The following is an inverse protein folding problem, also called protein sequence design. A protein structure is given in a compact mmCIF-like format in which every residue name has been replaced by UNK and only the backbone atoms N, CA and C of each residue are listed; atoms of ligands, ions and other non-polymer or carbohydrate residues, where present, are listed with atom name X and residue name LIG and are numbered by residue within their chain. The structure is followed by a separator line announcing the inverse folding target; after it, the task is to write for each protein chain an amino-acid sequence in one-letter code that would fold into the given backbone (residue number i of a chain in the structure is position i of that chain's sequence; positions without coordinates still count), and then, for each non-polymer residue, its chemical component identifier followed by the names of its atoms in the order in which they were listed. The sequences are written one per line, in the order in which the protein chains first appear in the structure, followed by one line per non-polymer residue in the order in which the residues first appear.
data_IF_622277743440
#
_entry.id   IF_622277743440
#
_cell.length_a   1.000
_cell.length_b   1.000
_cell.length_c   1.000
_cell.angle_alpha   90.00
_cell.angle_beta   90.00
_cell.angle_gamma   90.00
#
_symmetry.space_group_name_H-M   'P 1'
#
loop_
_entity.id
_entity.type
_entity.pdbx_description
1 polymer ?
#
# COMPACT_ATOMS: atom_id res chain seq x y z
N UNK A 1 20.46 -11.28 8.93
CA UNK A 1 19.22 -11.03 8.75
C UNK A 1 18.96 -10.55 7.07
N UNK A 2 18.10 -10.96 6.35
CA UNK A 2 17.83 -10.67 4.80
C UNK A 2 16.84 -9.62 4.75
N UNK A 3 16.45 -8.96 4.54
CA UNK A 3 16.15 -7.35 4.43
C UNK A 3 15.08 -7.29 3.09
N UNK A 4 13.87 -7.29 2.77
CA UNK A 4 13.25 -6.68 1.44
C UNK A 4 12.61 -5.74 1.82
N UNK A 5 12.05 -5.10 0.65
CA UNK A 5 10.72 -3.93 0.98
C UNK A 5 9.90 -4.55 -0.19
N UNK A 6 8.21 -4.79 0.20
CA UNK A 6 7.43 -4.99 -0.21
C UNK A 6 6.28 -4.21 -0.88
N UNK A 7 5.97 -4.06 -1.82
CA UNK A 7 5.23 -3.09 -2.52
C UNK A 7 3.25 -4.12 -2.33
N UNK A 8 2.24 -2.93 -1.51
CA UNK A 8 1.23 -3.49 -1.75
C UNK A 8 -0.01 -2.98 -2.44
N UNK A 9 -0.47 -2.85 -3.90
CA UNK A 9 -1.09 -2.14 -4.49
C UNK A 9 -2.48 -2.71 -4.58
N UNK A 10 -3.38 -1.60 -4.24
CA UNK A 10 -4.68 -2.34 -4.34
C UNK A 10 -5.65 -2.78 -5.31
N UNK A 11 -6.12 -3.39 -6.21
CA UNK A 11 -6.90 -3.72 -7.29
C UNK A 11 -8.22 -3.03 -6.98
N UNK A 12 -8.81 -3.57 -6.00
CA UNK A 12 -10.07 -2.97 -5.26
C UNK A 12 -9.97 -1.71 -3.88
N UNK A 13 -10.99 -1.42 -3.57
CA UNK A 13 -10.96 -0.82 -2.21
C UNK A 13 -10.65 -1.75 -1.24
N UNK A 14 -9.98 -1.31 -0.61
CA UNK A 14 -9.30 -2.13 0.70
C UNK A 14 -10.00 -1.07 1.90
N UNK A 15 -10.29 -2.52 3.20
CA UNK A 15 -10.66 -2.01 4.12
C UNK A 15 -10.24 -3.21 5.42
N UNK A 16 -8.82 -2.13 5.29
CA UNK A 16 -8.03 -2.96 7.07
C UNK A 16 -8.76 -2.26 8.26
N UNK A 17 -9.85 -2.76 8.72
CA UNK A 17 -10.78 -2.35 10.04
C UNK A 17 -9.92 -1.79 11.51
N UNK A 18 -10.24 -1.40 12.43
CA UNK A 18 -9.67 -1.28 13.30
C UNK A 18 -10.83 -1.57 15.11
N UNK A 19 -11.82 -2.05 14.29
CA UNK A 19 -13.46 -2.26 15.09
C UNK A 19 -14.41 -1.19 14.64
N UNK A 20 -14.82 -1.38 15.80
CA UNK A 20 -15.90 0.09 15.93
C UNK A 20 -15.48 1.29 16.18
N UNK A 21 -15.12 2.65 15.40
CA UNK A 21 -14.75 3.79 15.71
C UNK A 21 -15.57 4.39 16.54
N UNK A 22 -14.87 5.32 17.41
CA UNK A 22 -15.78 6.55 18.30
C UNK A 22 -16.09 7.76 17.31
N UNK A 23 -15.80 7.60 15.91
CA UNK A 23 -15.73 9.21 15.27
C UNK A 23 -17.08 8.99 14.24
N UNK A 24 -17.32 9.54 13.15
CA UNK A 24 -18.47 9.48 12.08
C UNK A 24 -18.18 8.90 11.75
N UNK A 25 -17.35 8.17 11.18
CA UNK A 25 -17.18 6.70 10.55
C UNK A 25 -17.40 5.78 11.53
N UNK A 26 -18.58 4.67 11.50
CA UNK A 26 -18.92 3.50 12.04
C UNK A 26 -17.40 2.41 11.85
N UNK A 27 -17.15 2.35 10.92
CA UNK A 27 -15.79 1.17 10.85
C UNK A 27 -14.58 1.71 9.92
N UNK A 28 -13.81 3.13 10.66
CA UNK A 28 -12.68 3.17 10.11
C UNK A 28 -11.77 2.02 9.83
N UNK A 29 -10.69 2.62 8.72
CA UNK A 29 -9.48 1.91 8.61
C UNK A 29 -8.82 2.07 9.31
N UNK A 30 -7.44 1.28 9.58
CA UNK A 30 -5.82 1.77 10.30
C UNK A 30 -5.54 2.76 9.77
N UNK A 31 -5.24 3.95 10.84
CA UNK A 31 -4.06 4.90 10.52
C UNK A 31 -3.00 4.85 11.34
N UNK A 32 -1.99 5.10 11.03
CA UNK A 32 -0.83 5.84 12.00
C UNK A 32 -0.81 6.73 12.75
N UNK A 33 -0.70 6.45 14.19
CA UNK A 33 -1.49 7.53 15.40
C UNK A 33 -0.64 8.64 15.29
N UNK A 34 0.50 8.81 14.99
CA UNK A 34 1.25 10.03 14.50
C UNK A 34 1.12 10.86 13.80
N UNK A 35 0.81 10.33 12.79
CA UNK A 35 0.44 10.93 11.26
C UNK A 35 -1.22 11.25 10.78
N UNK A 36 -2.20 10.13 11.31
CA UNK A 36 -2.97 9.80 11.01
C UNK A 36 -3.01 9.19 9.46
N UNK A 37 -2.36 9.10 8.81
CA UNK A 37 -2.19 8.42 7.89
C UNK A 37 -2.37 6.82 7.27
N UNK A 38 -3.28 6.79 5.92
CA UNK A 38 -3.48 5.06 6.31
C UNK A 38 -2.29 4.45 5.70
N UNK A 39 -2.84 3.09 7.20
CA UNK A 39 -1.53 1.97 7.28
C UNK A 39 -2.51 0.89 6.83
N UNK A 40 -1.64 -0.57 6.41
CA UNK A 40 -1.89 -1.66 7.01
C UNK A 40 -1.02 -3.10 8.02
N UNK A 41 -1.95 -3.16 8.61
CA UNK A 41 -0.66 -3.66 9.92
C UNK A 41 0.30 -4.83 9.29
N UNK A 42 1.43 -5.16 9.32
CA UNK A 42 2.32 -5.95 8.91
C UNK A 42 1.33 -7.48 9.43
N UNK A 43 1.19 -7.80 10.47
CA UNK A 43 0.15 -9.04 10.95
C UNK A 43 -0.64 -8.94 10.11
N UNK A 44 -1.55 -8.01 9.43
CA UNK A 44 -2.28 -8.51 8.01
C UNK A 44 -1.83 -9.05 6.79
N UNK A 45 -0.58 -8.61 6.57
CA UNK A 45 -0.04 -9.09 5.13
C UNK A 45 0.58 -10.20 5.67
N UNK A 46 0.96 -10.44 6.96
CA UNK A 46 2.14 -11.87 7.44
C UNK A 46 0.62 -12.74 7.54
N UNK A 47 -0.24 -12.55 8.09
CA UNK A 47 -1.50 -13.71 8.43
C UNK A 47 -1.66 -14.16 6.49
N UNK A 48 -1.93 -13.46 5.63
CA UNK A 48 -2.73 -13.31 3.99
C UNK A 48 -1.46 -14.42 3.37
N UNK A 49 -0.21 -14.03 3.35
CA UNK A 49 0.60 -14.13 2.94
C UNK A 49 1.50 -15.55 3.40
N UNK A 50 0.90 -15.89 4.37
CA UNK A 50 1.03 -17.49 4.78
C UNK A 50 0.28 -18.39 4.46
N UNK A 51 -0.90 -18.52 4.43
CA UNK A 51 -2.34 -19.10 3.53
C UNK A 51 -1.75 -18.96 2.46
N UNK A 52 -1.07 -17.63 1.34
CA UNK A 52 -0.68 -17.68 -0.23
C UNK A 52 0.46 -18.54 -0.45
N UNK A 53 1.34 -18.39 0.46
CA UNK A 53 2.27 -19.32 0.17
C UNK A 53 2.23 -20.62 -0.28
N UNK A 54 1.11 -21.34 1.47
CA UNK A 54 0.90 -22.44 1.13
C UNK A 54 0.03 -22.76 -0.43
N UNK A 55 -1.17 -22.25 -0.52
CA UNK A 55 -2.25 -22.37 -1.56
C UNK A 55 -1.81 -22.41 -3.06
N UNK A 56 -1.25 -21.19 -3.25
CA UNK A 56 -0.35 -21.03 -4.55
C UNK A 56 1.02 -21.10 -5.05
N UNK A 57 1.80 -21.15 -4.11
CA UNK A 57 3.64 -21.35 -4.29
C UNK A 57 3.74 -22.94 -3.88
N UNK A 58 2.50 -23.51 -3.10
CA UNK A 58 3.18 -24.77 -2.22
C UNK A 58 3.77 -25.11 -1.92
N UNK A 59 4.20 -24.37 -1.14
CA UNK A 59 5.24 -24.31 -0.06
C UNK A 59 5.08 -25.82 1.42
N UNK A 60 5.67 -26.09 1.72
CA UNK A 60 5.56 -27.41 2.59
C UNK A 60 5.18 -26.96 4.06
N UNK A 61 4.12 -27.85 4.68
CA UNK A 61 4.07 -26.94 5.99
C UNK A 61 5.00 -26.73 6.92
N UNK A 62 6.12 -27.51 6.86
CA UNK A 62 7.46 -27.43 7.46
C UNK A 62 8.12 -26.05 7.29
N UNK A 63 8.07 -25.87 6.10
CA UNK A 63 8.58 -24.30 5.67
C UNK A 63 8.18 -23.30 6.16
N UNK A 64 6.37 -23.39 5.91
CA UNK A 64 6.07 -22.67 6.12
C UNK A 64 5.84 -22.09 7.77
N UNK A 65 5.75 -23.52 8.61
CA UNK A 65 5.72 -22.98 10.05
C UNK A 65 7.09 -22.83 10.35
N UNK A 66 8.09 -22.89 9.87
CA UNK A 66 9.39 -21.74 10.15
C UNK A 66 9.79 -20.69 9.43
N UNK A 67 9.19 -20.50 8.56
CA UNK A 67 8.85 -19.05 8.45
C UNK A 67 8.22 -18.14 8.91
N UNK A 68 6.75 -18.32 9.60
CA UNK A 68 5.62 -18.04 9.78
C UNK A 68 5.61 -17.77 11.73
N UNK A 69 5.97 -18.84 11.63
CA UNK A 69 5.73 -19.56 13.36
C UNK A 69 4.38 -20.59 13.59
N UNK A 70 4.69 -21.65 14.04
CA UNK A 70 3.65 -22.73 14.17
C UNK A 70 2.22 -21.91 15.17
N UNK A 71 0.78 -21.94 14.22
CA UNK A 71 -0.24 -21.67 15.00
C UNK A 71 -0.18 -22.27 16.67
N UNK A 72 -0.22 -23.63 16.82
CA UNK A 72 -0.28 -24.33 18.02
C UNK A 72 0.64 -24.89 18.57
N UNK A 73 1.13 -24.84 19.97
CA UNK A 73 2.40 -25.09 20.64
C UNK A 73 3.38 -24.80 19.86
N UNK A 74 3.71 -23.75 19.97
CA UNK A 74 4.62 -22.87 19.08
C UNK A 74 6.05 -22.87 20.23
N UNK A 75 6.62 -23.96 19.62
CA UNK A 75 7.76 -24.11 20.73
C UNK A 75 9.05 -22.87 19.66
N UNK A 76 9.28 -22.30 19.02
CA UNK A 76 9.74 -21.74 18.59
C UNK A 76 9.15 -20.51 17.68
N UNK A 77 9.59 -19.15 17.22
CA UNK A 77 9.46 -18.00 16.51
C UNK A 77 9.35 -17.98 15.39
N UNK A 78 8.74 -17.44 14.47
CA UNK A 78 9.01 -17.77 13.17
C UNK A 78 10.08 -16.83 12.64
N UNK A 79 10.66 -17.46 11.40
CA UNK A 79 11.94 -16.37 10.77
C UNK A 79 11.81 -15.05 9.91
N UNK A 80 10.59 -14.77 9.63
CA UNK A 80 9.84 -13.74 8.80
C UNK A 80 9.11 -12.52 10.41
N UNK A 81 9.48 -11.43 10.19
CA UNK A 81 9.08 -10.08 10.63
C UNK A 81 8.81 -9.26 9.75
N UNK A 82 7.23 -8.68 9.75
CA UNK A 82 7.12 -8.20 8.62
C UNK A 82 6.51 -6.30 9.35
N UNK A 83 7.28 -5.71 8.54
CA UNK A 83 6.86 -4.28 8.86
C UNK A 83 4.92 -3.52 8.91
N UNK A 84 4.52 -2.56 9.25
CA UNK A 84 3.32 -2.22 8.53
C UNK A 84 3.51 -1.48 7.43
N UNK A 85 2.74 -1.99 6.21
CA UNK A 85 3.07 -0.90 4.75
C UNK A 85 1.96 0.72 5.37
N UNK A 86 3.36 0.95 4.87
CA UNK A 86 2.88 2.85 4.89
C UNK A 86 2.58 3.19 3.45
N UNK A 87 1.77 4.05 3.33
CA UNK A 87 0.80 4.98 2.45
C UNK A 87 1.79 5.90 1.37
N UNK A 88 2.49 4.93 0.07
CA UNK A 88 3.17 5.70 -0.97
C UNK A 88 2.31 6.33 -1.42
N UNK A 89 1.86 6.02 -2.65
CA UNK A 89 0.50 6.47 -3.64
C UNK A 89 -0.94 7.13 -3.02
N UNK A 90 -1.23 7.87 -2.76
CA UNK A 90 -2.77 7.79 -3.28
C UNK A 90 -3.48 8.32 -4.40
N UNK A 91 -4.31 7.64 -4.45
CA UNK A 91 -4.98 8.59 -6.02
C UNK A 91 -5.98 8.93 -5.68
N UNK A 92 -6.14 9.86 -6.32
CA UNK A 92 -7.09 11.47 -6.00
C UNK A 92 -7.40 11.73 -6.84
N UNK A 93 -8.96 11.92 -6.82
CA UNK A 93 -9.70 12.26 -8.23
C UNK A 93 -9.23 13.39 -8.75
N UNK A 94 -9.10 13.61 -10.10
CA UNK A 94 -8.18 14.69 -10.86
C UNK A 94 -9.72 15.09 -11.63
N UNK A 95 -9.61 16.42 -11.96
CA UNK A 95 -10.33 16.87 -13.24
C UNK A 95 -9.78 16.90 -14.41
N UNK A 96 -8.72 16.83 -14.85
CA UNK A 96 -7.94 16.12 -16.09
C UNK A 96 -6.82 15.29 -15.46
N UNK A 97 -7.17 14.04 -16.53
CA UNK A 97 -5.71 13.01 -16.38
C UNK A 97 -6.85 12.01 -15.81
N UNK A 98 -8.00 12.31 -14.97
CA UNK A 98 -9.22 11.35 -14.35
C UNK A 98 -8.43 11.02 -13.21
N UNK A 99 -7.19 10.99 -13.04
CA UNK A 99 -6.47 10.63 -11.19
C UNK A 99 -5.17 10.98 -11.44
N UNK A 100 -4.93 11.15 -9.80
CA UNK A 100 -3.46 11.87 -9.62
C UNK A 100 -3.21 10.67 -8.36
N UNK A 101 -1.69 10.06 -8.82
CA UNK A 101 -1.02 9.49 -7.99
C UNK A 101 -0.21 10.39 -6.82
N UNK A 102 -0.68 10.81 -5.59
CA UNK A 102 -0.29 11.37 -4.90
C UNK A 102 0.58 11.37 -3.81
N UNK A 103 1.76 11.86 -3.58
CA UNK A 103 2.45 11.74 -2.25
C UNK A 103 2.87 13.14 -1.82
N UNK A 104 4.08 12.86 -0.99
CA UNK A 104 4.51 14.16 -0.12
C UNK A 104 5.91 14.33 0.30
N UNK A 105 7.07 15.12 0.30
CA UNK A 105 8.47 15.00 1.12
C UNK A 105 8.42 14.31 2.44
N UNK A 106 7.11 14.19 3.30
CA UNK A 106 7.23 13.79 4.54
C UNK A 106 7.50 12.01 4.37
N UNK A 107 6.40 11.71 3.38
CA UNK A 107 6.20 10.38 2.83
C UNK A 107 7.68 10.00 2.12
N UNK A 108 8.17 10.34 1.28
CA UNK A 108 9.57 10.36 0.33
C UNK A 108 10.62 10.25 1.15
N UNK A 109 10.46 11.16 2.15
CA UNK A 109 11.58 10.55 3.33
C UNK A 109 11.60 9.36 3.55
N UNK A 110 10.56 9.00 4.40
CA UNK A 110 10.54 7.48 5.12
C UNK A 110 10.65 6.34 4.22
N UNK A 111 9.93 6.66 2.65
CA UNK A 111 10.35 5.70 1.80
C UNK A 111 12.32 5.34 1.26
N UNK A 112 12.55 7.02 1.55
CA UNK A 112 13.84 6.90 0.91
C UNK A 112 15.02 5.99 2.05
N UNK A 113 14.80 6.72 3.18
CA UNK A 113 15.24 5.83 4.35
C UNK A 113 15.33 4.60 4.40
N UNK A 114 14.02 3.69 4.07
CA UNK A 114 13.22 2.00 4.31
C UNK A 114 13.75 1.37 3.36
N UNK A 115 13.47 2.38 2.06
CA UNK A 115 14.31 1.50 0.48
C UNK A 115 15.76 1.62 0.63
N UNK A 116 16.41 2.76 1.21
CA UNK A 116 17.78 2.84 1.07
C UNK A 116 18.44 3.64 -0.31
N UNK A 117 17.27 4.45 -0.61
CA UNK A 117 17.66 4.89 -2.16
C UNK A 117 18.63 6.45 -1.39
N UNK A 118 19.20 6.95 -2.47
CA UNK A 118 19.46 8.30 -2.58
C UNK A 118 18.36 9.41 -3.72
N UNK A 119 16.94 9.98 -2.75
CA UNK A 119 16.37 11.09 -3.64
C UNK A 119 16.90 12.09 -3.22
N UNK A 120 16.90 12.90 -4.42
CA UNK A 120 16.88 14.53 -4.04
C UNK A 120 15.23 14.83 -4.11
N UNK A 121 15.06 14.84 -3.08
CA UNK A 121 13.49 15.10 -2.56
C UNK A 121 13.30 16.46 -2.31
N UNK A 122 12.27 17.15 -3.24
CA UNK A 122 12.50 19.10 -3.35
C UNK A 122 11.63 19.43 -1.95
N UNK A 123 11.71 20.31 -1.79
CA UNK A 123 11.60 21.07 -0.39
C UNK A 123 10.39 22.11 -1.34
N UNK A 124 8.85 22.07 -1.07
CA UNK A 124 7.62 22.34 -1.62
C UNK A 124 7.04 23.22 -0.68
N UNK A 125 6.63 24.60 -1.71
CA UNK A 125 6.24 25.57 -0.91
C UNK A 125 4.43 24.91 -0.68
N UNK A 126 4.34 25.96 0.56
CA UNK A 126 2.39 25.67 0.71
C UNK A 126 1.85 25.14 0.21
N UNK A 127 1.55 25.91 -1.10
CA UNK A 127 0.18 25.86 -1.72
C UNK A 127 0.51 25.35 -3.44
N UNK A 128 1.83 25.33 -3.50
CA UNK A 128 2.25 24.64 -4.83
C UNK A 128 2.87 23.04 -4.98
N UNK A 129 1.73 22.18 -5.90
CA UNK A 129 2.13 20.73 -6.41
C UNK A 129 3.16 21.05 -7.20
N UNK A 130 4.06 20.15 -7.64
CA UNK A 130 5.48 19.31 -8.23
C UNK A 130 4.62 18.34 -8.81
N UNK A 131 5.08 18.30 -10.18
CA UNK A 131 4.72 17.44 -11.23
C UNK A 131 5.29 16.86 -11.94
N UNK A 132 5.19 15.95 -13.11
CA UNK A 132 5.65 15.47 -13.93
C UNK A 132 5.69 16.47 -15.47
N UNK A 133 5.72 15.84 -17.03
CA UNK A 133 5.44 15.73 -17.67
C UNK A 133 3.80 14.97 -18.19
N UNK A 134 2.97 16.63 -17.01
CA UNK A 134 1.58 15.60 -16.44
C UNK A 134 0.35 15.95 -17.39
N UNK A 135 -0.30 15.04 -17.31
CA UNK A 135 -1.84 14.79 -17.89
C UNK A 135 -2.87 15.74 -16.93
N UNK A 136 -2.43 15.95 -16.09
CA UNK A 136 -3.14 16.63 -14.77
C UNK A 136 -3.63 17.95 -14.70
N UNK A 137 -2.77 18.55 -15.63
CA UNK A 137 -2.47 20.35 -15.88
C UNK A 137 -3.55 20.90 -16.61
N UNK A 138 -4.01 22.11 -16.05
CA UNK A 138 -5.30 22.75 -16.62
C UNK A 138 -4.78 24.29 -16.57
N UNK A 139 -4.14 24.89 -17.64
CA UNK A 139 -3.57 26.31 -17.53
C UNK A 139 -2.42 25.70 -16.56
N UNK A 140 -1.96 26.52 -15.46
CA UNK A 140 -0.73 26.25 -14.48
C UNK A 140 -1.05 25.73 -13.34
N UNK A 141 -2.88 24.91 -13.26
CA UNK A 141 -3.31 24.63 -11.90
C UNK A 141 -3.26 23.29 -11.82
N UNK A 142 -3.22 22.00 -10.78
CA UNK A 142 -4.16 21.26 -11.01
C UNK A 142 -5.50 21.17 -10.11
N UNK A 143 -6.54 20.62 -10.21
CA UNK A 143 -7.63 20.17 -10.03
C UNK A 143 -7.77 19.08 -8.65
N UNK A 144 -7.60 18.78 -7.96
CA UNK A 144 -7.53 17.65 -7.10
C UNK A 144 -8.93 17.69 -5.99
N UNK A 145 -9.97 16.74 -6.43
CA UNK A 145 -11.30 16.74 -5.93
C UNK A 145 -11.73 18.47 -5.69
N UNK A 146 -11.87 19.22 -4.56
CA UNK A 146 -12.58 20.49 -4.49
C UNK A 146 -11.29 21.68 -4.05
N UNK A 147 -10.05 21.22 -4.73
CA UNK A 147 -8.81 22.43 -4.41
C UNK A 147 -8.12 21.95 -5.50
N UNK A 148 -8.14 23.30 -6.11
CA UNK A 148 -7.42 24.00 -7.15
C UNK A 148 -6.03 24.32 -6.42
N UNK A 149 -4.56 24.00 -7.05
CA UNK A 149 -3.46 23.74 -6.53
C UNK A 149 -2.73 24.33 -7.74
N UNK A 150 -1.62 25.39 -7.71
CA UNK A 150 -0.87 25.37 -8.80
C UNK A 150 0.25 24.40 -9.11
N UNK A 151 0.67 24.22 -10.08
CA UNK A 151 1.64 22.93 -10.71
C UNK A 151 2.70 23.53 -11.11
N UNK A 152 3.76 23.05 -10.80
CA UNK A 152 4.79 23.45 -11.50
C UNK A 152 5.61 22.27 -12.23
N UNK A 153 6.10 22.04 -13.10
CA UNK A 153 6.96 21.02 -13.71
C UNK A 153 8.12 21.17 -13.31
N UNK A 154 8.77 19.79 -12.66
CA UNK A 154 10.03 19.55 -11.85
C UNK A 154 10.79 18.34 -11.77
N UNK A 155 11.69 18.34 -12.04
CA UNK A 155 12.86 17.38 -12.69
C UNK A 155 13.20 16.13 -11.63
N UNK A 156 13.00 16.44 -10.25
CA UNK A 156 13.44 16.08 -9.45
C UNK A 156 11.87 15.14 -9.15
N UNK A 157 10.66 15.50 -9.24
CA UNK A 157 9.49 15.00 -9.33
C UNK A 157 9.60 13.40 -10.12
N UNK A 158 9.99 14.01 -11.98
CA UNK A 158 9.85 13.11 -12.67
C UNK A 158 10.96 11.88 -12.19
N UNK A 159 12.20 12.31 -11.50
CA UNK A 159 13.17 10.79 -11.28
C UNK A 159 12.65 10.27 -10.14
N UNK A 160 12.33 10.63 -8.97
CA UNK A 160 11.37 10.27 -7.91
C UNK A 160 9.72 9.00 -8.83
N UNK A 161 9.04 10.04 -9.35
CA UNK A 161 8.30 8.73 -10.08
C UNK A 161 9.04 7.79 -11.06
N UNK A 162 9.94 8.03 -11.50
CA UNK A 162 10.93 6.82 -12.38
C UNK A 162 11.07 5.90 -11.39
N UNK A 163 11.48 6.07 -10.44
CA UNK A 163 11.95 4.95 -9.49
C UNK A 163 10.99 4.47 -8.90
N UNK A 164 9.41 5.05 -8.62
CA UNK A 164 8.89 4.58 -7.96
C UNK A 164 8.04 3.41 -8.93
N UNK A 165 8.35 3.75 -10.21
CA UNK A 165 7.23 3.30 -11.27
C UNK A 165 8.02 1.68 -11.25
N UNK A 166 9.22 2.22 -11.70
CA UNK A 166 10.58 1.09 -11.48
C UNK A 166 9.92 -0.40 -11.12
N UNK A 167 10.50 0.40 -9.50
CA UNK A 167 9.71 -0.66 -8.52
C UNK A 167 8.57 -1.33 -8.66
N UNK A 168 7.22 -0.44 -8.92
CA UNK A 168 6.03 -1.17 -8.97
C UNK A 168 5.74 -2.00 -10.01
N UNK A 169 6.12 -1.66 -11.39
CA UNK A 169 5.80 -2.43 -12.49
C UNK A 169 7.42 -2.73 -13.00
N UNK A 170 8.26 -3.97 -12.31
CA UNK A 170 9.45 -4.16 -13.40
C UNK A 170 8.72 -5.00 -14.29
N UNK A 171 10.33 -5.23 -15.20
CA UNK A 171 10.24 -6.06 -16.49
C UNK A 171 8.82 -7.10 -17.01
N UNK A 172 9.13 -7.70 -15.70
CA UNK A 172 8.55 -9.00 -16.06
C UNK A 172 7.17 -9.01 -16.13
N UNK A 173 6.63 -7.94 -15.53
CA UNK A 173 4.89 -7.05 -15.11
C UNK A 173 4.69 -7.11 -16.58
N UNK A 174 3.18 -7.16 -16.88
CA UNK A 174 2.43 -7.60 -18.54
C UNK A 174 2.99 -6.09 -18.91
N UNK A 175 2.99 -5.80 -19.64
CA UNK A 175 2.87 -4.33 -20.58
C UNK A 175 3.57 -2.77 -18.89
N UNK A 176 4.62 -3.22 -18.92
CA UNK A 176 5.30 -2.54 -17.86
C UNK A 176 5.64 -1.00 -18.25
N UNK A 177 6.09 -0.81 -19.53
CA UNK A 177 6.47 0.53 -19.85
C UNK A 177 4.80 1.30 -20.27
N UNK A 178 4.19 0.61 -19.85
CA UNK A 178 2.70 1.14 -20.84
C UNK A 178 2.15 1.79 -19.17
N UNK A 179 2.27 1.07 -17.91
CA UNK A 179 2.29 1.42 -16.46
C UNK A 179 2.88 2.02 -16.01
N UNK A 180 4.13 2.10 -16.16
CA UNK A 180 5.21 3.34 -15.85
C UNK A 180 4.55 4.67 -16.56
N UNK A 181 4.47 4.39 -17.44
CA UNK A 181 4.16 5.69 -17.94
C UNK A 181 2.64 6.18 -17.81
N UNK A 182 1.85 5.43 -17.54
CA UNK A 182 0.40 5.96 -17.52
C UNK A 182 0.51 6.12 -15.76
N UNK A 183 1.31 5.73 -14.80
CA UNK A 183 1.32 6.35 -13.79
C UNK A 183 1.90 7.36 -13.50
N UNK A 184 3.14 7.48 -14.40
CA UNK A 184 3.99 8.42 -14.14
C UNK A 184 3.19 10.01 -14.58
N UNK A 185 2.72 9.77 -15.63
CA UNK A 185 1.88 11.23 -16.41
C UNK A 185 0.79 11.85 -15.65
N UNK A 186 0.61 10.57 -14.27
CA UNK A 186 -0.34 11.52 -13.12
C UNK A 186 0.10 11.65 -11.87
N UNK A 187 1.33 11.62 -11.64
CA UNK A 187 2.19 11.62 -10.45
C UNK A 187 2.13 12.70 -10.17
N UNK A 188 2.06 13.12 -9.12
CA UNK A 188 2.16 14.19 -8.33
C UNK A 188 2.63 14.18 -6.87
N UNK A 189 3.89 15.26 -5.97
CA UNK A 189 4.06 15.59 -5.30
C UNK A 189 3.25 16.96 -4.50
N UNK A 190 2.92 16.37 -3.55
CA UNK A 190 1.78 17.61 -2.96
C UNK A 190 2.39 18.27 -1.52
N UNK A 191 2.30 19.46 -1.08
CA UNK A 191 2.67 20.20 0.32
C UNK A 191 2.04 18.78 1.52
N UNK A 192 2.98 18.67 2.17
CA UNK A 192 2.69 17.62 3.13
C UNK A 192 1.33 17.81 3.93
N UNK A 193 1.22 19.17 3.97
CA UNK A 193 -0.51 19.22 5.00
C UNK A 193 -1.82 19.04 4.01
N UNK A 194 -1.66 19.65 2.60
CA UNK A 194 -2.76 18.92 1.63
C UNK A 194 -2.60 17.41 1.31
N UNK A 195 -1.44 16.65 1.19
CA UNK A 195 -1.46 15.22 1.25
C UNK A 195 -1.84 14.85 2.68
N UNK A 196 -1.94 15.05 3.83
CA UNK A 196 -2.23 14.68 5.23
C UNK A 196 -4.03 15.06 5.57
N UNK A 197 -4.45 16.07 4.43
CA UNK A 197 -5.44 16.27 4.44
C UNK A 197 -6.58 15.58 3.51
N UNK A 198 -5.59 15.42 2.31
CA UNK A 198 -6.74 14.43 1.69
C UNK A 198 -6.24 13.19 1.86
N UNK A 199 -5.06 12.98 2.53
CA UNK A 199 -5.18 11.15 2.99
C UNK A 199 -6.37 10.74 4.47
N UNK A 200 -6.82 11.93 4.53
CA UNK A 200 -8.16 11.84 5.72
C UNK A 200 -9.68 11.94 4.95
N UNK A 201 -9.87 12.80 4.06
CA UNK A 201 -10.88 13.05 2.83
C UNK A 201 -11.34 12.35 1.71
N UNK A 202 -10.17 12.03 1.16
CA UNK A 202 -10.22 11.69 -0.04
C UNK A 202 -9.92 9.85 0.18
N UNK A 203 -10.66 9.09 1.01
CA UNK A 203 -10.88 8.35 1.39
C UNK A 203 -12.70 7.43 1.07
N UNK A 204 -12.63 6.57 0.67
CA UNK A 204 -14.31 5.64 0.63
C UNK A 204 -14.97 5.34 1.55
N UNK A 205 -16.05 7.04 1.58
CA UNK A 205 -16.59 6.78 2.37
C UNK A 205 -17.88 5.80 2.28
N UNK A 206 -18.46 4.62 2.78
CA UNK A 206 -19.66 3.63 2.16
C UNK A 206 -20.91 3.83 2.97
N UNK A 207 -22.17 3.95 2.78
CA UNK A 207 -23.02 3.46 3.35
C UNK A 207 -23.45 2.51 3.27
N UNK A 208 -23.92 1.27 4.19
CA UNK A 208 -24.64 0.23 3.99
C UNK A 208 -25.71 0.04 5.17
N UNK A 209 -26.40 -0.66 4.53
CA UNK A 209 -27.84 -0.97 4.81
C UNK A 209 -28.00 -2.45 4.98
N UNK A 210 -28.48 -3.51 5.92
CA UNK A 210 -29.67 -4.50 5.41
C UNK A 210 -30.49 -4.21 5.39
N UNK A 211 -31.08 -4.63 4.56
CA UNK A 211 -32.84 -4.77 4.22
C UNK A 211 -33.48 -5.85 4.91
N UNK A 212 -34.50 -5.99 5.04
CA UNK A 212 -35.44 -7.20 6.01
C UNK A 212 -36.39 -7.54 4.22
N UNK A 213 -36.30 -8.96 4.30
CA UNK A 213 -36.93 -9.32 3.22
C UNK A 213 -37.96 -9.50 2.91
N UNK A 214 -38.48 -9.57 3.71
CA UNK A 214 -40.28 -9.17 3.91
C UNK A 214 -41.07 -7.77 3.66
N UNK A 215 -40.37 -6.97 4.17
CA UNK A 215 -40.75 -6.02 4.30
C UNK A 215 -40.06 -5.14 3.10
N UNK A 216 -39.26 -5.57 3.03
CA UNK A 216 -38.35 -4.54 1.45
C UNK A 216 -37.71 -3.18 2.10
N UNK A 217 -37.71 -2.94 3.66
CA UNK A 217 -37.22 -1.46 4.70
C UNK A 217 -35.81 -1.90 5.09
N UNK A 218 -35.34 -1.29 5.83
CA UNK A 218 -33.69 -1.04 6.07
C UNK A 218 -34.58 -2.10 7.55
N UNK A 219 -34.07 -2.70 7.70
CA UNK A 219 -34.27 -3.96 9.69
C UNK A 219 -33.34 -2.86 10.39
N UNK A 220 -34.17 -2.76 11.24
CA UNK A 220 -33.48 -1.50 12.60
C UNK A 220 -32.22 -1.68 13.10
N UNK A 221 -31.91 -0.87 13.31
CA UNK A 221 -30.00 -0.70 13.63
C UNK A 221 -29.64 -0.83 12.66
N UNK A 222 -29.62 -1.46 11.26
CA UNK A 222 -28.97 -2.37 9.91
C UNK A 222 -28.30 -0.85 8.75
N UNK A 223 -27.76 -0.10 9.77
CA UNK A 223 -27.56 1.09 9.06
C UNK A 223 -25.90 1.63 9.50
N UNK A 224 -25.07 1.46 8.82
CA UNK A 224 -23.43 1.92 9.09
C UNK A 224 -22.63 2.57 8.16
N UNK A 225 -21.61 3.20 8.31
CA UNK A 225 -20.77 3.43 7.66
C UNK A 225 -19.40 2.51 7.77
N UNK A 226 -18.95 1.83 6.20
CA UNK A 226 -17.31 2.08 6.25
C UNK A 226 -16.69 2.95 5.30
N UNK A 227 -15.06 3.11 5.83
CA UNK A 227 -14.06 3.67 5.27
C UNK A 227 -13.48 2.27 4.58
N UNK A 228 -12.32 3.08 3.02
CA UNK A 228 -11.61 2.10 2.88
C UNK A 228 -10.82 3.26 1.79
N UNK A 229 -9.45 2.62 2.04
CA UNK A 229 -8.91 2.97 1.22
C UNK A 229 -8.95 2.48 -0.27
N UNK A 230 -9.13 3.80 -0.97
CA UNK A 230 -9.28 3.56 -2.58
C UNK A 230 -8.11 2.61 -3.23
N UNK A 231 -8.69 1.82 -4.52
CA UNK A 231 -8.18 1.48 -5.54
C UNK A 231 -7.14 2.18 -6.38
N UNK A 232 -6.30 1.42 -6.40
CA UNK A 232 -4.91 1.76 -6.94
C UNK A 232 -3.75 2.41 -6.10
N UNK A 233 -4.12 2.53 -5.28
CA UNK A 233 -3.50 2.81 -3.75
C UNK A 233 -2.07 2.18 -3.30
N UNK A 234 -0.96 2.52 -2.98
CA UNK A 234 0.25 1.80 -3.33
C UNK A 234 0.76 2.26 -1.73
N UNK A 235 0.75 0.79 -1.34
CA UNK A 235 1.39 1.30 0.25
C UNK A 235 3.52 0.53 -0.16
N UNK A 236 3.81 0.57 0.83
CA UNK A 236 5.23 0.01 0.81
C UNK A 236 5.57 -0.46 2.48
N UNK A 237 6.45 -1.35 2.34
CA UNK A 237 6.52 -1.79 4.05
C UNK A 237 8.04 -2.71 3.79
N UNK A 238 9.07 -2.56 4.83
CA UNK A 238 9.91 -3.76 5.48
C UNK A 238 9.81 -5.04 6.05
N UNK A 239 10.24 -6.05 5.35
CA UNK A 239 9.99 -7.37 6.02
C UNK A 239 11.77 -7.86 6.07
N UNK A 240 11.63 -8.53 7.34
CA UNK A 240 12.84 -8.94 7.81
C UNK A 240 12.86 -10.85 7.81
N UNK A 241 13.86 -11.47 7.15
CA UNK A 241 14.24 -12.70 7.43
C UNK A 241 15.57 -13.07 8.04
N UNK A 242 14.90 -13.73 9.25
CA UNK A 242 15.91 -14.11 10.08
C UNK A 242 16.28 -15.84 9.45
N UNK A 243 17.91 -16.50 10.33
CA UNK A 243 17.77 -17.44 10.24
C UNK A 243 16.26 -18.51 10.64
N UNK A 244 16.74 -19.63 10.55
CA UNK A 244 15.42 -20.38 11.10
C UNK A 244 16.25 -20.29 12.58
N UNK A 245 14.62 -20.60 13.61
CA UNK A 245 14.95 -20.85 15.14
C UNK A 245 14.17 -22.53 15.26
N UNK A 246 13.79 -22.95 14.12
CA UNK A 246 13.16 -23.82 13.91
C UNK A 246 14.51 -25.44 14.20
N UNK A 247 14.13 -26.07 15.21
CA UNK A 247 15.65 -27.29 15.73
C UNK A 247 15.21 -28.43 14.52
N UNK A 248 14.11 -28.57 13.58
CA UNK A 248 14.30 -29.54 12.83
C UNK A 248 14.13 -29.15 11.02
N UNK A 249 14.41 -28.00 11.08
CA UNK A 249 14.58 -27.04 9.88
C UNK A 249 15.35 -26.15 10.10
N UNK A 250 16.81 -26.36 9.32
CA UNK A 250 17.99 -25.48 9.59
C UNK A 250 18.46 -24.36 8.67
N UNK A 251 17.47 -23.86 7.98
CA UNK A 251 17.47 -23.39 6.59
C UNK A 251 18.22 -22.04 7.27
N UNK A 252 19.20 -21.40 6.51
CA UNK A 252 19.91 -20.16 6.90
C UNK A 252 18.44 -18.93 6.14
N UNK A 253 19.27 -17.56 6.81
CA UNK A 253 18.18 -16.95 6.30
C UNK A 253 18.01 -16.04 4.66
N UNK A 254 19.09 -16.81 4.26
CA UNK A 254 18.81 -16.93 2.45
C UNK A 254 18.25 -17.95 1.89
N UNK A 255 18.68 -19.07 2.41
CA UNK A 255 17.32 -20.01 1.86
C UNK A 255 16.07 -19.92 2.52
N UNK A 256 15.64 -19.67 3.04
CA UNK A 256 14.21 -19.14 3.51
C UNK A 256 13.75 -17.65 2.92
N UNK A 257 14.63 -16.78 2.71
CA UNK A 257 14.38 -15.69 2.25
C UNK A 257 14.07 -16.03 0.25
N UNK A 258 14.92 -16.87 0.05
CA UNK A 258 14.00 -17.73 -1.25
C UNK A 258 13.36 -18.36 -1.49
N UNK A 259 12.21 -18.80 -0.59
CA UNK A 259 10.90 -19.17 -0.35
C UNK A 259 9.79 -17.87 -0.94
N UNK A 260 10.09 -17.09 -0.65
CA UNK A 260 9.46 -15.67 -0.89
C UNK A 260 9.04 -15.45 -2.10
N UNK A 261 8.02 -15.37 -2.44
CA UNK A 261 7.64 -15.55 -4.37
C UNK A 261 8.37 -14.12 -4.69
N UNK A 262 9.23 -14.59 -5.89
CA UNK A 262 9.84 -13.52 -6.88
C UNK A 262 8.53 -12.59 -8.04
N UNK A 263 7.69 -13.22 -8.08
CA UNK A 263 6.87 -12.77 -8.90
C UNK A 263 5.55 -12.08 -8.05
N UNK A 264 4.85 -11.58 -9.07
CA UNK A 264 3.99 -10.47 -8.34
C UNK A 264 2.64 -11.65 -7.50
N UNK A 265 2.22 -11.40 -6.44
CA UNK A 265 1.17 -12.50 -6.36
C UNK A 265 -0.28 -11.22 -5.80
N UNK A 266 -1.55 -12.05 -6.10
CA UNK A 266 -2.67 -11.23 -5.80
C UNK A 266 -3.40 -12.10 -4.51
N UNK A 267 -3.52 -11.08 -3.96
CA UNK A 267 -3.73 -11.57 -2.45
C UNK A 267 -4.86 -10.71 -1.91
N UNK A 268 -5.43 -11.68 -1.02
CA UNK A 268 -6.99 -10.86 -0.50
C UNK A 268 -6.40 -10.28 1.10
N UNK A 269 -6.70 -9.22 1.06
CA UNK A 269 -6.13 -8.57 2.64
C UNK A 269 -7.30 -7.56 3.07
N UNK A 270 -7.46 -7.75 4.52
CA UNK A 270 -8.45 -7.16 5.33
C UNK A 270 -9.66 -7.88 5.26
N UNK A 271 -10.67 -6.82 5.36
CA UNK A 271 -12.22 -7.54 5.43
C UNK A 271 -13.30 -7.45 4.45
N UNK A 272 -14.51 -8.06 4.45
CA UNK A 272 -15.35 -8.00 3.45
C UNK A 272 -14.93 -8.66 1.92
N UNK A 273 -14.34 -9.42 2.23
CA UNK A 273 -14.10 -10.30 0.49
C UNK A 273 -15.11 -10.22 -0.64
N UNK A 274 -16.16 -10.85 0.45
CA UNK A 274 -17.50 -11.53 -0.10
C UNK A 274 -17.95 -10.36 -1.34
N UNK A 275 -17.70 -8.83 -0.55
CA UNK A 275 -17.85 -8.10 -1.36
C UNK A 275 -17.17 -7.07 -2.06
N UNK A 276 -16.06 -7.74 -2.42
CA UNK A 276 -15.18 -7.39 -3.56
C UNK A 276 -14.17 -6.47 -3.12
N UNK A 277 -14.22 -6.58 -1.64
CA UNK A 277 -13.07 -5.48 -1.39
C UNK A 277 -11.47 -6.40 -0.64
N UNK A 278 -10.44 -5.23 -1.37
CA UNK A 278 -9.17 -5.89 -0.12
C UNK A 278 -8.35 -7.02 -1.47
N UNK A 279 -8.97 -6.98 -2.46
CA UNK A 279 -8.22 -7.91 -3.39
C UNK A 279 -6.70 -6.42 -3.84
N UNK A 280 -5.64 -7.17 -3.60
CA UNK A 280 -4.48 -6.22 -3.53
C UNK A 280 -3.13 -7.49 -4.91
N UNK A 281 -2.45 -6.81 -5.31
CA UNK A 281 -1.37 -7.19 -5.98
C UNK A 281 -0.02 -6.93 -4.86
N UNK A 282 0.42 -7.83 -4.91
CA UNK A 282 1.79 -8.04 -3.58
C UNK A 282 3.37 -7.97 -4.67
N UNK A 283 4.26 -6.97 -4.27
CA UNK A 283 5.77 -6.72 -4.94
C UNK A 283 6.03 -7.58 -3.84
N UNK A 284 7.21 -8.33 -3.91
CA UNK A 284 8.37 -8.49 -2.62
C UNK A 284 10.01 -8.48 -3.41
N UNK A 285 10.64 -6.99 -3.45
CA UNK A 285 11.67 -6.45 -4.01
C UNK A 285 12.92 -7.09 -3.37
N UNK A 286 14.04 -7.19 -3.64
CA UNK A 286 15.34 -6.97 -2.89
C UNK A 286 15.70 -5.46 -2.84
N UNK A 287 16.00 -5.18 -0.96
CA UNK A 287 16.69 -3.35 -0.98
C UNK A 287 17.83 -3.20 -2.20
N UNK A 288 17.52 -2.70 -2.76
CA UNK A 288 18.78 -1.74 -3.58
C UNK A 288 19.97 -1.72 -2.76
N UNK A 289 21.22 -2.14 -3.05
CA UNK A 289 22.53 -1.94 -2.31
C UNK A 289 22.92 -1.45 -1.99
N UNK A 290 23.18 -0.39 -1.53
CA UNK A 290 23.84 0.94 -1.16
C UNK A 290 25.23 0.97 -2.24
N UNK A 291 25.35 1.90 -3.08
CA UNK A 291 26.45 2.24 -3.73
C UNK A 291 26.15 1.53 -5.13
N UNK A 292 25.53 0.83 -6.13
CA UNK A 292 25.43 0.47 -7.21
C UNK A 292 25.41 1.64 -8.03
#
# INVERSE_FOLDING_TARGET
MQTRIFYLQNLSALHVGTGQGVGVVDLPIMRAKATNLPIVAGSAIKGVLRDELKAQCKISDKDINTLFGKNENADHAGAIAFGDAHLLLLPIRSFAGTVAYATCPFVLRQYQRDVGVDLDIPNINDNQALITSSTLLIGNQIALEDLDIEAVQNEKAGKIADMIVNALYPDLVLNADGWRNAVKSRFVVLPDDIFSFLADTATEIRTRIRINRETRVVQDGALWTEENLPADSVLWGVLGVSQSRDKDNKKDATELAELLPTDELNIQVGGKHTVGRGLCRLLINEIAKKGA
#
